data_IF_747113980483
#
_entry.id   IF_747113980483
#
_cell.length_a   1.000
_cell.length_b   1.000
_cell.length_c   1.000
_cell.angle_alpha   90.00
_cell.angle_beta   90.00
_cell.angle_gamma   90.00
#
_symmetry.space_group_name_H-M   'P 1'
#
loop_
_entity.id
_entity.type
_entity.pdbx_description
1 polymer ?
#
# COMPACT_ATOMS: atom_id res chain seq x y z
N UNK A 1 1.17 -6.78 5.62
CA UNK A 1 2.42 -7.03 5.18
C UNK A 1 3.85 -6.73 5.87
N UNK A 2 4.42 -7.45 6.04
CA UNK A 2 5.68 -7.64 6.94
C UNK A 2 6.57 -6.93 5.82
N UNK A 3 6.43 -6.13 5.54
CA UNK A 3 7.22 -5.21 4.37
C UNK A 3 8.69 -5.26 4.59
N UNK A 4 9.45 -6.49 5.49
CA UNK A 4 10.54 -6.37 5.29
C UNK A 4 12.10 -5.55 5.34
N UNK A 5 11.60 -3.94 5.67
CA UNK A 5 12.47 -2.88 5.06
C UNK A 5 11.88 -2.01 3.90
N UNK A 6 10.72 -3.11 2.98
CA UNK A 6 10.32 -2.26 2.41
C UNK A 6 9.12 -1.42 2.85
N UNK A 7 9.83 -0.34 3.32
CA UNK A 7 9.02 0.80 3.40
C UNK A 7 8.09 1.51 2.10
N UNK A 8 6.61 1.53 1.91
CA UNK A 8 6.15 2.20 1.07
C UNK A 8 5.35 3.09 1.28
N UNK A 9 5.88 4.14 2.49
CA UNK A 9 4.41 4.58 3.20
C UNK A 9 3.38 3.98 4.45
N UNK A 10 2.80 5.08 4.75
CA UNK A 10 1.64 4.83 5.93
C UNK A 10 0.38 4.34 4.97
N UNK A 11 -0.43 3.17 5.04
CA UNK A 11 -1.89 3.71 4.11
C UNK A 11 -2.12 1.98 4.04
N UNK A 12 -3.11 1.76 3.01
CA UNK A 12 -3.76 0.45 2.60
C UNK A 12 -2.83 -0.01 1.85
N UNK A 13 -2.06 -1.43 2.15
CA UNK A 13 -1.28 -2.26 1.33
C UNK A 13 -1.97 -3.14 0.48
N UNK A 14 -2.54 -3.03 -0.93
CA UNK A 14 -3.06 -3.96 -1.71
C UNK A 14 -2.07 -4.96 -2.95
N UNK A 15 -2.72 -5.77 -3.29
CA UNK A 15 -1.76 -6.70 -4.38
C UNK A 15 -2.11 -6.29 -5.67
N UNK A 16 -1.56 -6.29 -7.33
CA UNK A 16 -1.85 -6.30 -8.04
C UNK A 16 -2.49 -7.47 -8.66
N UNK A 17 -2.17 -8.91 -7.84
CA UNK A 17 -2.41 -10.01 -8.50
C UNK A 17 -2.79 -11.09 -7.41
N UNK A 18 -3.12 -11.81 -7.34
CA UNK A 18 -3.63 -13.07 -6.76
C UNK A 18 -2.30 -13.88 -5.71
N UNK A 19 -1.46 -14.14 -6.79
CA UNK A 19 -0.46 -15.02 -6.17
C UNK A 19 -0.18 -13.97 -5.33
N UNK A 20 0.57 -12.76 -5.58
CA UNK A 20 0.49 -11.75 -4.37
C UNK A 20 -0.23 -11.90 -3.30
N UNK A 21 -1.43 -11.72 -3.80
CA UNK A 21 -2.27 -11.33 -2.08
C UNK A 21 -2.79 -12.39 -1.29
N UNK A 22 -2.44 -13.80 -2.09
CA UNK A 22 -2.55 -15.71 -1.15
C UNK A 22 -1.30 -15.34 -0.30
N UNK A 23 0.09 -15.15 -1.03
CA UNK A 23 1.15 -14.95 -0.54
C UNK A 23 1.19 -14.47 0.99
N UNK A 24 0.31 -13.41 0.99
CA UNK A 24 0.54 -12.52 1.79
C UNK A 24 -0.53 -12.45 3.33
N UNK A 25 -1.93 -13.41 2.50
CA UNK A 25 -3.08 -13.87 3.36
C UNK A 25 -2.67 -14.88 4.21
N UNK A 26 -1.32 -15.59 3.74
CA UNK A 26 -0.68 -17.41 4.63
C UNK A 26 -1.61 -18.24 4.57
N UNK A 27 -1.22 -19.12 5.72
CA UNK A 27 -2.42 -20.48 5.50
C UNK A 27 -3.54 -20.76 6.00
N UNK A 28 -3.76 -19.28 7.08
CA UNK A 28 -5.61 -19.50 7.24
C UNK A 28 -5.75 -17.98 6.50
N UNK A 29 -5.27 -17.25 5.78
CA UNK A 29 -5.47 -16.17 5.39
C UNK A 29 -7.09 -15.88 4.25
N UNK A 30 -7.59 -15.06 4.50
CA UNK A 30 -8.84 -14.57 3.66
C UNK A 30 -7.94 -13.20 2.51
N UNK A 31 -8.21 -13.25 1.05
CA UNK A 31 -8.02 -12.46 0.78
C UNK A 31 -9.37 -11.66 -0.03
N UNK A 32 -9.29 -10.26 -0.23
CA UNK A 32 -10.59 -9.97 -0.64
C UNK A 32 -9.98 -9.20 -2.31
N UNK A 33 -10.88 -9.37 -3.64
CA UNK A 33 -10.92 -8.45 -4.72
C UNK A 33 -11.49 -7.24 -4.27
N UNK A 34 -10.80 -5.66 -4.60
CA UNK A 34 -11.66 -4.63 -4.47
C UNK A 34 -11.36 -4.14 -5.75
N UNK A 35 -12.10 -3.03 -5.88
CA UNK A 35 -12.27 -1.76 -7.08
C UNK A 35 -12.10 -0.72 -5.77
N UNK A 36 -10.41 0.14 -6.83
CA UNK A 36 -9.75 1.22 -5.77
C UNK A 36 -9.36 1.91 -6.93
N UNK A 37 -9.82 3.68 -6.38
CA UNK A 37 -9.25 4.37 -6.71
C UNK A 37 -8.26 4.92 -6.34
N UNK A 38 -7.61 5.07 -7.44
CA UNK A 38 -5.98 5.27 -6.90
C UNK A 38 -5.50 7.01 -6.86
N UNK A 39 -6.31 7.20 -7.51
CA UNK A 39 -6.16 9.01 -8.33
C UNK A 39 -4.70 9.07 -8.54
N UNK A 40 -3.60 9.95 -8.59
CA UNK A 40 -1.91 9.78 -8.70
C UNK A 40 -1.27 8.58 -8.32
N UNK A 41 -0.85 7.79 -9.20
CA UNK A 41 0.21 7.03 -8.62
C UNK A 41 1.88 7.51 -8.97
N UNK A 42 2.18 7.19 -7.74
CA UNK A 42 4.02 7.25 -8.23
C UNK A 42 4.92 5.82 -8.12
N UNK A 43 5.35 5.24 -9.45
CA UNK A 43 5.78 4.08 -9.45
C UNK A 43 7.22 4.41 -9.12
N UNK A 44 7.33 3.39 -7.71
CA UNK A 44 8.89 3.35 -7.01
C UNK A 44 9.87 3.25 -8.08
N UNK A 45 10.58 4.17 -8.50
CA UNK A 45 11.60 3.54 -9.35
C UNK A 45 13.26 4.21 -8.56
N UNK A 46 13.86 4.14 -9.48
CA UNK A 46 15.52 4.59 -8.97
C UNK A 46 15.40 5.84 -8.89
N UNK A 47 15.31 6.57 -9.57
CA UNK A 47 15.13 8.26 -10.23
C UNK A 47 14.29 8.87 -8.75
N UNK A 48 13.17 8.41 -7.96
CA UNK A 48 11.81 8.99 -7.37
C UNK A 48 12.62 8.48 -6.06
N UNK A 49 13.51 6.94 -5.88
CA UNK A 49 14.01 7.01 -4.61
C UNK A 49 15.06 7.76 -4.60
N UNK A 50 16.04 7.77 -5.06
CA UNK A 50 17.09 9.32 -5.18
C UNK A 50 16.46 10.43 -4.72
N UNK A 51 15.76 11.11 -5.18
CA UNK A 51 14.70 12.17 -5.00
C UNK A 51 14.11 12.31 -3.41
N UNK A 52 14.37 11.63 -3.08
CA UNK A 52 13.38 10.46 -1.70
C UNK A 52 14.46 10.47 -0.92
N UNK A 53 15.60 10.06 -1.30
CA UNK A 53 16.54 10.51 0.17
C UNK A 53 17.62 11.59 0.11
N UNK A 54 17.43 12.04 -1.05
CA UNK A 54 17.67 13.68 -1.13
C UNK A 54 16.80 14.54 -0.11
N UNK A 55 16.02 14.66 0.16
CA UNK A 55 14.89 15.23 0.56
C UNK A 55 14.54 15.08 1.90
N UNK A 56 15.03 13.45 2.35
CA UNK A 56 15.06 12.96 3.67
C UNK A 56 16.25 13.43 4.31
N UNK A 57 17.02 13.58 3.63
CA UNK A 57 18.73 14.40 4.20
C UNK A 57 18.39 15.90 4.03
N UNK A 58 18.37 16.52 3.13
CA UNK A 58 17.59 18.15 3.43
C UNK A 58 16.71 18.32 4.28
N UNK A 59 15.94 17.52 4.90
CA UNK A 59 15.31 17.80 6.21
C UNK A 59 15.77 17.40 7.39
N UNK A 60 16.79 16.35 7.58
CA UNK A 60 16.91 15.74 8.78
C UNK A 60 16.38 14.84 8.98
N UNK A 61 15.37 14.37 8.21
CA UNK A 61 14.23 13.18 8.53
C UNK A 61 15.09 11.61 8.33
N UNK A 62 14.65 10.43 8.90
CA UNK A 62 15.42 9.04 8.48
C UNK A 62 13.74 8.68 7.39
N UNK A 63 14.38 7.95 6.66
CA UNK A 63 13.79 6.92 6.12
C UNK A 63 12.94 6.17 6.60
N UNK A 64 11.64 6.37 7.28
CA UNK A 64 10.35 5.70 7.24
C UNK A 64 9.40 5.90 6.93
N UNK A 65 8.57 5.13 7.29
CA UNK A 65 7.10 4.91 6.45
C UNK A 65 6.58 6.75 6.95
N UNK A 66 6.56 7.32 7.77
CA UNK A 66 5.96 8.38 7.93
C UNK A 66 6.73 9.49 6.99
N UNK A 67 8.03 9.89 6.85
CA UNK A 67 8.84 10.37 6.55
C UNK A 67 8.51 9.97 4.52
N UNK A 68 8.43 8.75 4.00
CA UNK A 68 7.80 8.41 2.90
C UNK A 68 6.34 9.12 2.81
N UNK A 69 5.34 9.22 3.46
CA UNK A 69 4.21 9.46 2.99
C UNK A 69 4.14 10.91 2.61
N UNK A 70 4.83 11.53 3.80
CA UNK A 70 4.78 13.08 3.45
C UNK A 70 5.42 13.44 2.78
N UNK A 71 6.56 12.69 2.02
CA UNK A 71 7.12 13.04 0.54
C UNK A 71 6.35 13.32 -0.44
N UNK A 72 5.65 11.76 -0.50
CA UNK A 72 4.76 11.27 -1.56
C UNK A 72 3.77 12.37 -1.89
N UNK A 73 2.92 12.87 -0.89
CA UNK A 73 2.02 13.72 -0.37
C UNK A 73 1.90 14.94 -0.97
N UNK A 74 3.53 15.43 -0.78
CA UNK A 74 3.74 16.83 -0.94
C UNK A 74 4.35 16.64 -2.41
N UNK A 75 4.38 15.66 -3.34
CA UNK A 75 4.46 15.67 -4.73
C UNK A 75 2.99 15.41 -5.68
N UNK A 76 2.02 15.53 -4.51
CA UNK A 76 0.87 15.21 -5.14
C UNK A 76 0.22 14.01 -5.38
N UNK A 77 0.90 13.18 -4.86
CA UNK A 77 0.96 11.86 -5.20
C UNK A 77 -0.16 10.63 -4.24
N UNK A 78 -0.90 10.29 -5.00
CA UNK A 78 -1.58 9.57 -3.48
C UNK A 78 -1.82 7.69 -3.18
N UNK A 79 -0.79 7.94 -4.35
CA UNK A 79 -0.97 6.05 -4.36
C UNK A 79 0.32 5.94 -4.54
N UNK A 80 1.20 4.78 -4.10
CA UNK A 80 2.73 4.47 -4.71
C UNK A 80 2.61 2.50 -5.27
N UNK A 81 3.42 2.65 -6.09
CA UNK A 81 3.08 1.50 -6.63
C UNK A 81 4.91 0.63 -6.97
N UNK A 82 4.73 -0.20 -6.15
CA UNK A 82 6.24 -0.88 -6.20
C UNK A 82 6.00 -2.26 -6.62
N UNK A 83 6.54 -2.68 -7.78
CA UNK A 83 6.32 -4.28 -8.33
C UNK A 83 4.89 -4.78 -8.08
N UNK A 84 4.24 -5.51 -7.56
CA UNK A 84 2.78 -6.32 -7.58
C UNK A 84 2.34 -5.78 -6.04
N UNK A 85 2.96 -4.61 -5.42
CA UNK A 85 2.08 -3.84 -4.24
C UNK A 85 1.88 -2.72 -4.38
N UNK A 86 0.61 -2.24 -4.27
CA UNK A 86 0.13 -0.39 -4.41
C UNK A 86 -0.36 0.00 -2.71
N UNK A 87 0.31 0.72 -2.52
CA UNK A 87 -0.34 1.74 -1.27
C UNK A 87 -1.15 2.64 -1.43
N UNK A 88 -2.48 2.60 -0.99
CA UNK A 88 -3.49 3.41 -1.05
C UNK A 88 -2.69 5.02 0.41
N UNK A 89 -1.73 6.09 0.43
CA UNK A 89 -1.17 6.53 1.30
C UNK A 89 -2.37 7.26 2.06
N UNK A 90 -2.27 6.97 3.38
CA UNK A 90 -2.56 7.33 4.56
C UNK A 90 -1.73 8.35 5.66
N UNK A 91 -1.79 8.94 5.58
CA UNK A 91 -1.34 9.67 6.88
C UNK A 91 -1.65 9.29 8.44
N UNK A 92 -0.69 8.58 9.11
CA UNK A 92 -1.33 7.73 10.24
C UNK A 92 -1.86 6.52 10.15
N UNK A 93 -2.57 5.81 9.34
CA UNK A 93 -3.24 4.73 8.90
C UNK A 93 -3.42 3.80 9.93
N UNK A 94 -2.46 3.36 11.07
CA UNK A 94 -2.91 2.90 12.43
C UNK A 94 -4.20 3.42 13.17
N UNK A 95 -4.50 4.97 12.74
CA UNK A 95 -5.18 5.45 13.54
C UNK A 95 -6.90 5.18 13.00
N UNK A 96 -7.72 4.26 13.64
CA UNK A 96 -9.20 3.99 12.98
C UNK A 96 -9.89 5.01 12.24
N UNK A 97 -9.79 6.60 12.86
CA UNK A 97 -10.53 7.48 12.09
C UNK A 97 -10.11 8.02 10.83
N UNK A 98 -8.55 7.80 10.54
CA UNK A 98 -7.15 7.90 9.34
C UNK A 98 -7.98 6.54 8.35
N UNK A 99 -8.08 5.58 8.83
CA UNK A 99 -8.72 4.47 7.74
C UNK A 99 -9.94 4.87 7.34
N UNK A 100 -10.69 4.76 8.42
CA UNK A 100 -12.05 5.27 7.57
C UNK A 100 -12.34 5.90 6.64
N UNK A 101 -11.39 7.09 6.28
CA UNK A 101 -11.44 8.28 5.66
C UNK A 101 -10.66 7.60 4.42
N UNK A 102 -10.14 6.84 4.24
CA UNK A 102 -9.39 5.95 3.13
C UNK A 102 -10.39 4.98 2.27
N UNK A 103 -11.20 4.58 3.49
CA UNK A 103 -12.08 3.16 2.78
C UNK A 103 -12.94 3.64 2.18
N UNK A 104 -13.59 4.54 1.62
CA UNK A 104 -14.13 5.21 0.84
C UNK A 104 -13.79 4.88 -0.77
N UNK A 105 -12.40 4.62 -0.65
CA UNK A 105 -11.45 4.66 -2.64
C UNK A 105 -11.25 3.13 -2.73
N UNK A 106 -11.85 2.39 -1.46
CA UNK A 106 -11.59 0.72 -1.73
C UNK A 106 -13.01 0.58 -1.41
N UNK A 107 -13.64 -0.35 -2.62
CA UNK A 107 -14.64 -1.32 -2.85
C UNK A 107 -15.16 -2.53 -2.89
N UNK A 108 -15.47 -3.56 -1.48
CA UNK A 108 -14.79 -4.98 -1.82
C UNK A 108 -15.99 -5.30 -3.18
N UNK A 109 -15.23 -6.14 -3.91
CA UNK A 109 -16.10 -7.01 -4.37
C UNK A 109 -16.52 -8.52 -4.59
N UNK A 110 -15.64 -9.02 -3.92
CA UNK A 110 -15.65 -10.43 -3.09
C UNK A 110 -14.71 -11.06 -2.63
N UNK A 111 -14.77 -11.65 -1.68
CA UNK A 111 -13.88 -12.42 -0.53
C UNK A 111 -13.34 -14.14 -0.90
N UNK A 112 -11.89 -14.07 -0.95
CA UNK A 112 -11.78 -15.63 -1.07
C UNK A 112 -11.15 -16.31 -0.52
N UNK A 113 -10.81 -18.03 -0.19
CA UNK A 113 -9.84 -17.91 0.94
C UNK A 113 -8.43 -18.25 0.12
N UNK A 114 -7.55 -18.05 0.68
CA UNK A 114 -6.17 -18.32 0.34
C UNK A 114 -5.48 -19.64 -0.42
N UNK A 115 -6.04 -20.53 0.96
CA UNK A 115 -5.37 -21.72 0.89
C UNK A 115 -6.19 -22.94 0.33
N UNK A 116 -7.23 -22.46 -0.11
CA UNK A 116 -8.01 -23.89 -0.67
C UNK A 116 -7.96 -23.97 -2.27
N UNK A 117 -7.95 -25.21 -2.12
CA UNK A 117 -7.95 -25.00 -4.44
C UNK A 117 -9.37 -25.47 -4.77
N UNK A 118 -9.95 -25.55 -3.51
CA UNK A 118 -11.35 -25.52 -3.68
C UNK A 118 -11.86 -23.60 -4.00
N UNK A 119 -12.06 -23.11 -4.73
CA UNK A 119 -12.68 -21.58 -4.38
C UNK A 119 -13.98 -21.74 -3.37
N UNK A 120 -13.78 -20.94 -2.77
CA UNK A 120 -14.79 -20.03 -1.78
C UNK A 120 -15.29 -18.50 -2.34
N UNK A 121 -16.32 -18.17 -3.04
CA UNK A 121 -16.22 -17.01 -3.22
C UNK A 121 -17.26 -16.53 -2.28
N UNK A 122 -16.89 -15.46 -1.59
CA UNK A 122 -18.36 -15.03 -0.50
C UNK A 122 -18.86 -13.26 -1.15
#
# INVERSE_FOLDING_TARGET
MAGGGNALGDGIYLATDVATAKSYAGSTGVYVKCLVTLGRTCVWATPMQARYAKWCQQHGVQQDNSAMTAFLLRNGFNTIQSGKVVVVLQPGYRNPTAWKQKSRFIRVLSVHRAVDSVRVSV
#
